data_IF_072860092311
#
_entry.id   IF_072860092311
#
_cell.length_a   1.000
_cell.length_b   1.000
_cell.length_c   1.000
_cell.angle_alpha   90.00
_cell.angle_beta   90.00
_cell.angle_gamma   90.00
#
_symmetry.space_group_name_H-M   'P 1'
#
loop_
_entity.id
_entity.type
_entity.pdbx_description
1 polymer ?
#
# COMPACT_ATOMS: atom_id res chain seq x y z
N UNK A 1 19.74 15.13 11.65
CA UNK A 1 18.68 14.94 10.59
C UNK A 1 17.95 13.10 10.95
N UNK A 2 17.07 13.19 10.34
CA UNK A 2 16.60 11.59 10.32
C UNK A 2 17.21 10.86 9.14
N UNK A 3 17.58 9.95 9.11
CA UNK A 3 18.42 9.23 8.05
C UNK A 3 17.29 7.87 7.52
N UNK A 4 17.36 8.32 6.31
CA UNK A 4 16.35 7.70 5.46
C UNK A 4 16.63 6.04 5.40
N UNK A 5 15.28 5.75 5.50
CA UNK A 5 15.61 3.81 6.13
C UNK A 5 14.79 3.25 4.96
N UNK A 6 14.85 1.83 4.77
CA UNK A 6 14.42 0.89 3.99
C UNK A 6 13.03 0.91 3.76
N UNK A 7 12.56 0.96 5.44
CA UNK A 7 10.84 1.49 5.39
C UNK A 7 10.47 2.58 4.55
N UNK A 8 10.80 3.75 4.69
CA UNK A 8 10.86 4.96 4.09
C UNK A 8 10.67 4.48 2.02
N UNK A 9 10.97 3.72 1.59
CA UNK A 9 10.66 3.19 -0.07
C UNK A 9 9.30 3.14 -0.17
N UNK A 10 8.27 2.45 0.90
CA UNK A 10 6.94 2.27 0.95
C UNK A 10 5.97 3.63 1.18
N UNK A 11 6.80 4.59 2.03
CA UNK A 11 6.01 5.90 2.65
C UNK A 11 5.52 6.86 1.50
N UNK A 12 4.70 7.25 1.69
CA UNK A 12 3.81 8.14 0.44
C UNK A 12 4.83 9.27 0.48
N UNK A 13 4.46 10.46 -0.21
CA UNK A 13 5.51 11.65 -0.62
C UNK A 13 5.06 12.62 0.00
N UNK A 14 3.27 12.63 0.45
CA UNK A 14 3.58 13.86 1.71
C UNK A 14 3.78 13.29 3.25
N UNK A 15 3.78 12.15 3.49
CA UNK A 15 4.68 11.50 4.91
C UNK A 15 6.08 12.04 4.74
N UNK A 16 6.78 11.69 3.76
CA UNK A 16 7.96 11.78 3.65
C UNK A 16 8.69 13.42 3.35
N UNK A 17 7.35 14.39 3.24
CA UNK A 17 7.76 15.78 3.19
C UNK A 17 7.25 16.11 4.24
N UNK A 18 6.49 15.70 5.15
CA UNK A 18 6.31 16.44 6.20
C UNK A 18 7.47 16.39 7.76
N UNK A 19 7.77 16.96 8.26
CA UNK A 19 8.79 16.99 9.14
C UNK A 19 8.41 16.17 10.50
N UNK A 20 6.74 16.90 11.09
CA UNK A 20 6.27 15.67 12.06
C UNK A 20 5.33 15.23 11.44
N UNK A 21 5.31 14.13 11.19
CA UNK A 21 4.24 12.69 10.61
C UNK A 21 3.54 11.88 11.26
N UNK A 22 2.53 11.92 11.45
CA UNK A 22 1.32 11.09 12.39
C UNK A 22 2.05 10.12 12.82
N UNK A 23 2.16 9.73 14.07
CA UNK A 23 3.09 8.06 14.40
C UNK A 23 2.86 7.17 13.61
N UNK A 24 1.46 6.96 13.94
CA UNK A 24 1.07 5.74 13.10
C UNK A 24 0.53 6.00 11.59
N UNK A 25 1.21 7.29 10.74
CA UNK A 25 0.92 7.29 9.60
C UNK A 25 -0.80 7.58 9.21
N UNK A 26 -1.41 7.44 8.26
CA UNK A 26 -2.61 7.83 7.70
C UNK A 26 -3.39 6.85 6.67
N UNK A 27 -4.47 6.79 6.50
CA UNK A 27 -5.44 5.73 5.86
C UNK A 27 -4.94 5.88 4.45
N UNK A 28 -4.68 7.03 4.04
CA UNK A 28 -4.00 7.51 2.66
C UNK A 28 -2.75 7.04 2.38
N UNK A 29 -2.29 7.09 3.22
CA UNK A 29 -0.43 6.81 3.50
C UNK A 29 -0.88 4.88 3.15
N UNK A 30 -1.38 4.63 3.65
CA UNK A 30 -1.28 2.48 3.74
C UNK A 30 -1.79 2.96 2.01
N UNK A 31 -2.93 3.56 1.47
CA UNK A 31 -3.05 3.52 0.24
C UNK A 31 -1.88 3.30 -0.67
N UNK A 32 -1.16 4.13 -0.23
CA UNK A 32 -0.04 4.43 -1.21
C UNK A 32 0.73 3.04 -0.99
N UNK A 33 1.54 2.74 0.24
CA UNK A 33 2.67 1.46 0.87
C UNK A 33 1.56 0.20 -0.14
N UNK A 34 0.23 0.12 -0.11
CA UNK A 34 -0.23 -0.84 -1.18
C UNK A 34 -0.20 -1.11 -2.33
N UNK A 35 -0.07 0.34 -2.86
CA UNK A 35 0.22 0.27 -4.00
C UNK A 35 1.61 -0.38 -5.00
N UNK A 36 2.77 0.41 -3.90
CA UNK A 36 4.34 0.13 -4.05
C UNK A 36 4.15 -1.82 -3.53
N UNK A 37 3.72 -1.85 -2.64
CA UNK A 37 3.26 -3.36 -2.40
C UNK A 37 2.72 -4.91 -3.44
N UNK A 38 1.99 -4.11 -4.30
CA UNK A 38 1.43 -5.02 -5.41
C UNK A 38 1.84 -4.65 -6.20
N UNK A 39 2.87 -3.75 -6.57
CA UNK A 39 3.48 -3.36 -7.56
C UNK A 39 5.08 -4.46 -7.67
N UNK A 40 5.47 -5.06 -6.58
CA UNK A 40 6.34 -5.65 -5.72
C UNK A 40 6.09 -7.08 -6.07
N UNK A 41 4.73 -7.46 -5.75
CA UNK A 41 4.10 -8.69 -6.00
C UNK A 41 3.92 -9.34 -7.29
N UNK A 42 3.73 -7.91 -8.02
CA UNK A 42 3.15 -8.45 -9.51
C UNK A 42 4.70 -8.71 -9.66
N UNK A 43 5.59 -7.74 -10.38
CA UNK A 43 6.92 -7.68 -10.54
C UNK A 43 8.04 -8.49 -10.28
N UNK A 44 7.58 -8.79 -8.72
CA UNK A 44 8.67 -9.70 -8.49
C UNK A 44 10.38 -9.42 -8.35
N UNK A 45 10.41 -7.90 -8.63
CA UNK A 45 12.19 -7.51 -8.61
C UNK A 45 11.96 -6.04 -7.71
N UNK A 46 11.33 -6.78 -6.61
CA UNK A 46 11.42 -5.26 -5.82
C UNK A 46 10.63 -4.53 -5.77
N UNK A 47 10.28 -3.49 -4.73
CA UNK A 47 9.60 -2.64 -4.91
C UNK A 47 9.36 -1.16 -5.61
N UNK A 48 10.88 -0.99 -6.06
CA UNK A 48 10.94 -0.20 -7.16
C UNK A 48 11.58 -0.36 -8.87
N UNK A 49 11.31 -2.02 -8.96
CA UNK A 49 12.25 -2.60 -9.82
C UNK A 49 13.56 -2.04 -10.28
N UNK A 50 13.75 -1.36 -12.12
CA UNK A 50 14.77 -1.04 -12.50
C UNK A 50 15.51 -0.13 -11.60
N UNK A 51 14.42 0.67 -10.80
CA UNK A 51 14.75 2.07 -9.96
C UNK A 51 15.77 1.62 -8.81
N UNK A 52 15.71 0.57 -8.37
CA UNK A 52 16.30 0.07 -7.05
C UNK A 52 18.02 0.88 -7.03
N UNK A 53 18.41 0.60 -8.58
CA UNK A 53 19.90 1.22 -9.00
C UNK A 53 19.77 2.34 -8.65
N UNK A 54 18.95 3.09 -8.57
CA UNK A 54 19.55 4.86 -7.70
C UNK A 54 19.99 4.99 -6.00
N UNK A 55 19.52 3.58 -5.46
CA UNK A 55 19.63 3.21 -4.33
C UNK A 55 18.64 3.92 -2.74
N UNK A 56 18.38 3.68 -1.83
CA UNK A 56 16.94 4.00 -0.81
C UNK A 56 17.37 5.83 -1.38
N UNK A 57 18.20 6.14 -1.07
CA UNK A 57 18.70 7.86 -0.63
C UNK A 57 18.16 8.72 -1.94
N UNK A 58 18.52 7.70 -3.33
CA UNK A 58 18.23 8.58 -3.92
C UNK A 58 16.47 8.29 -4.76
N UNK A 59 16.34 7.27 -4.53
CA UNK A 59 14.45 7.23 -4.63
C UNK A 59 13.80 8.16 -3.61
N UNK A 60 14.39 7.73 -2.52
CA UNK A 60 13.60 8.83 -1.78
C UNK A 60 13.53 10.59 -2.37
N UNK A 61 15.04 11.03 -2.12
CA UNK A 61 14.77 12.55 -2.71
C UNK A 61 14.16 12.36 -4.08
N UNK A 62 14.35 11.53 -4.70
CA UNK A 62 12.82 11.77 -5.98
C UNK A 62 11.74 11.80 -5.53
N UNK A 63 11.17 11.09 -4.86
CA UNK A 63 9.28 11.06 -4.67
C UNK A 63 9.50 12.00 -3.68
N UNK A 64 10.06 12.87 -3.10
CA UNK A 64 10.00 14.16 -2.11
C UNK A 64 9.72 15.28 -2.99
N UNK A 65 10.26 15.13 -4.10
CA UNK A 65 10.25 16.49 -4.90
C UNK A 65 8.68 16.85 -4.97
N UNK A 66 8.49 18.18 -5.22
CA UNK A 66 6.95 18.35 -5.31
C UNK A 66 7.28 18.90 -6.97
N UNK A 67 6.17 18.45 -7.63
CA UNK A 67 6.63 18.93 -9.30
C UNK A 67 5.96 19.83 -9.63
N UNK A 68 6.31 20.52 -10.82
CA UNK A 68 5.57 22.14 -11.30
C UNK A 68 4.69 21.28 -12.01
N UNK A 69 3.38 22.11 -12.46
CA UNK A 69 2.18 21.10 -13.58
C UNK A 69 2.86 21.26 -14.32
N UNK A 70 1.85 19.86 -14.48
CA UNK A 70 2.11 18.94 -16.14
C UNK A 70 3.26 17.92 -16.21
N UNK A 71 3.82 17.82 -14.31
CA UNK A 71 5.09 16.65 -14.49
C UNK A 71 4.91 15.69 -13.90
N UNK A 72 4.97 14.28 -13.97
CA UNK A 72 4.39 12.86 -13.76
C UNK A 72 5.74 12.77 -12.74
N UNK A 73 4.74 12.35 -11.44
CA UNK A 73 5.94 11.75 -10.26
C UNK A 73 6.57 10.38 -10.55
N UNK A 74 7.64 11.06 -9.57
CA UNK A 74 8.84 9.69 -9.62
C UNK A 74 7.51 8.69 -8.62
N UNK A 75 7.73 7.55 -9.35
CA UNK A 75 7.06 6.26 -9.43
C UNK A 75 7.80 4.84 -9.58
N UNK A 76 7.86 3.50 -9.16
CA UNK A 76 8.19 2.38 -9.73
C UNK A 76 7.78 2.09 -11.29
N UNK A 77 8.04 1.76 -12.20
CA UNK A 77 8.27 1.94 -13.81
C UNK A 77 7.17 0.82 -13.82
N UNK A 78 5.80 0.66 -14.61
CA UNK A 78 5.36 0.17 -15.06
C UNK A 78 5.27 -0.48 -16.36
N UNK A 79 6.66 -0.19 -17.22
CA UNK A 79 6.43 -0.88 -18.94
C UNK A 79 7.00 -2.31 -18.50
N UNK A 80 7.50 -2.99 -17.39
CA UNK A 80 7.65 -4.28 -17.65
C UNK A 80 7.28 -5.20 -16.70
N UNK A 81 6.05 -4.28 -16.21
CA UNK A 81 4.73 -5.02 -14.92
C UNK A 81 3.62 -5.91 -16.18
N UNK A 82 4.16 -7.28 -16.04
CA UNK A 82 3.00 -7.86 -17.12
C UNK A 82 1.98 -8.18 -15.91
N UNK A 83 0.98 -7.20 -16.01
CA UNK A 83 -0.24 -7.42 -15.08
C UNK A 83 -1.71 -7.05 -16.41
N UNK A 84 -2.83 -7.06 -15.65
CA UNK A 84 -3.95 -7.14 -16.13
C UNK A 84 -4.16 -5.27 -16.38
N UNK A 85 -4.70 -4.75 -16.87
CA UNK A 85 -5.10 -3.30 -16.98
C UNK A 85 -5.85 -2.72 -15.96
N UNK A 86 -6.30 -3.58 -15.30
CA UNK A 86 -7.36 -3.24 -13.68
C UNK A 86 -6.37 -3.01 -12.89
N UNK A 87 -5.48 -3.98 -12.50
CA UNK A 87 -4.02 -4.15 -11.77
C UNK A 87 -3.14 -2.55 -11.65
N UNK A 88 -3.02 -2.52 -13.25
CA UNK A 88 -2.53 -1.22 -13.29
C UNK A 88 -2.75 0.26 -13.10
N UNK A 89 -4.30 0.34 -13.55
CA UNK A 89 -5.38 1.09 -12.85
C UNK A 89 -5.22 1.59 -11.40
N UNK A 90 -5.07 0.09 -11.04
CA UNK A 90 -5.33 0.19 -9.42
C UNK A 90 -3.79 0.75 -8.64
N UNK A 91 -3.21 0.08 -9.35
CA UNK A 91 -1.66 1.04 -8.45
C UNK A 91 -1.48 2.35 -9.13
N UNK A 92 -2.10 2.83 -10.21
CA UNK A 92 -1.75 4.53 -11.03
C UNK A 92 -2.86 5.03 -9.76
N UNK A 93 -4.08 4.90 -9.65
CA UNK A 93 -5.01 5.61 -8.69
C UNK A 93 -4.69 5.34 -7.16
N UNK A 94 -4.20 4.23 -6.37
CA UNK A 94 -3.56 4.12 -5.20
C UNK A 94 -2.34 4.93 -4.86
N UNK A 95 -1.62 4.93 -5.69
CA UNK A 95 -0.56 6.26 -5.49
C UNK A 95 0.00 7.36 -6.00
N UNK A 96 -1.51 7.85 -6.09
CA UNK A 96 -1.41 9.16 -6.35
C UNK A 96 -0.79 10.30 -5.57
N UNK A 97 -0.30 11.24 -6.57
CA UNK A 97 0.32 12.59 -5.70
C UNK A 97 -0.99 12.99 -4.64
N UNK A 98 -1.94 12.89 -5.00
CA UNK A 98 -2.58 13.87 -4.13
C UNK A 98 -3.17 12.92 -3.32
N UNK A 99 -3.14 12.99 -1.83
CA UNK A 99 -3.51 11.98 -1.07
C UNK A 99 -5.51 11.91 -1.09
N UNK A 100 -5.67 12.74 -1.59
CA UNK A 100 -7.09 12.63 -1.54
C UNK A 100 -8.16 12.26 -2.71
N UNK A 101 -7.42 11.97 -3.80
CA UNK A 101 -7.68 11.22 -5.06
C UNK A 101 -7.70 10.00 -5.22
N UNK A 102 -6.72 9.35 -4.10
CA UNK A 102 -6.72 7.80 -3.97
C UNK A 102 -7.77 7.28 -3.07
N UNK A 103 -8.10 6.44 -3.98
CA UNK A 103 -9.49 5.23 -3.44
C UNK A 103 -9.29 4.54 -2.42
N UNK A 104 -10.39 4.46 -1.63
CA UNK A 104 -10.82 3.79 -0.66
C UNK A 104 -10.29 2.08 -0.46
N UNK A 105 -9.98 1.59 0.39
CA UNK A 105 -10.14 0.00 0.42
C UNK A 105 -11.36 -0.61 0.00
N UNK A 106 -12.41 -0.36 0.14
CA UNK A 106 -13.40 -0.92 -0.47
C UNK A 106 -13.37 -0.93 -2.06
N UNK A 107 -13.39 0.38 -2.40
CA UNK A 107 -12.95 0.79 -3.70
C UNK A 107 -11.97 0.12 -4.41
N UNK A 108 -10.79 0.06 -3.53
CA UNK A 108 -9.68 -0.95 -3.88
C UNK A 108 -9.92 -2.36 -4.38
N UNK A 109 -10.91 -3.09 -3.23
CA UNK A 109 -11.36 -4.37 -3.26
C UNK A 109 -12.18 -4.59 -4.37
N UNK A 110 -12.96 -3.59 -4.71
CA UNK A 110 -13.71 -3.79 -5.99
C UNK A 110 -13.19 -3.80 -7.37
N UNK A 111 -11.89 -2.86 -7.21
CA UNK A 111 -11.28 -2.81 -8.35
C UNK A 111 -10.56 -3.99 -8.77
N UNK A 112 -10.08 -4.92 -7.90
CA UNK A 112 -9.23 -5.54 -7.63
C UNK A 112 -9.96 -7.70 -8.18
N UNK A 113 -11.21 -7.04 -7.51
CA UNK A 113 -12.51 -8.53 -7.59
C UNK A 113 -12.15 -9.34 -9.11
N UNK A 114 -11.71 -8.48 -10.59
CA UNK A 114 -11.40 -9.83 -11.22
C UNK A 114 -10.27 -10.89 -11.12
N UNK A 115 -9.11 -10.56 -10.52
CA UNK A 115 -8.25 -11.23 -9.73
C UNK A 115 -8.61 -12.68 -8.79
N UNK A 116 -10.14 -12.33 -8.89
CA UNK A 116 -10.60 -13.94 -7.82
C UNK A 116 -11.59 -14.26 -8.54
N UNK A 117 -11.61 -14.02 -10.05
CA UNK A 117 -12.00 -14.55 -10.95
C UNK A 117 -11.34 -15.90 -11.82
N UNK A 118 -11.76 -16.77 -11.47
CA UNK A 118 -10.96 -18.38 -11.75
C UNK A 118 -10.55 -19.19 -10.67
N UNK A 119 -10.08 -18.23 -9.78
CA UNK A 119 -9.68 -18.96 -8.45
C UNK A 119 -11.22 -19.70 -7.63
N UNK A 120 -11.75 -20.95 -8.36
CA UNK A 120 -12.92 -21.76 -7.49
C UNK A 120 -12.52 -21.40 -6.35
N UNK A 121 -13.24 -21.21 -5.29
CA UNK A 121 -13.30 -21.22 -3.79
C UNK A 121 -12.78 -22.62 -3.28
N UNK A 122 -10.79 -22.50 -3.54
CA UNK A 122 -10.40 -23.95 -2.89
C UNK A 122 -10.80 -23.88 -1.20
N UNK A 123 -10.87 -24.98 -0.87
CA UNK A 123 -11.41 -25.43 0.21
C UNK A 123 -10.55 -24.62 1.41
N UNK A 124 -9.64 -24.85 0.68
CA UNK A 124 -8.17 -23.90 1.64
C UNK A 124 -8.50 -22.69 1.54
N UNK A 125 -9.23 -21.57 0.70
CA UNK A 125 -9.44 -20.43 0.56
C UNK A 125 -10.54 -19.97 1.76
N UNK A 126 -11.59 -21.17 1.34
CA UNK A 126 -13.01 -20.77 2.11
C UNK A 126 -12.36 -20.77 3.53
N UNK A 127 -11.47 -22.01 3.92
CA UNK A 127 -10.49 -22.32 5.76
C UNK A 127 -9.89 -20.89 5.67
N UNK A 128 -9.30 -20.53 4.87
CA UNK A 128 -8.68 -19.11 5.25
C UNK A 128 -9.62 -18.35 5.45
N UNK A 129 -10.11 -17.63 4.85
CA UNK A 129 -11.72 -16.72 4.97
C UNK A 129 -12.24 -17.16 5.97
N UNK A 130 -12.24 -18.22 6.49
CA UNK A 130 -13.00 -18.94 8.33
C UNK A 130 -12.32 -18.48 8.92
N UNK A 131 -11.11 -18.62 8.69
CA UNK A 131 -9.74 -18.12 9.74
C UNK A 131 -9.51 -17.00 10.01
N UNK A 132 -9.88 -16.09 9.18
CA UNK A 132 -9.51 -14.84 9.37
C UNK A 132 -10.75 -14.08 10.08
N UNK A 133 -11.82 -14.51 9.51
CA UNK A 133 -12.86 -13.89 10.14
C UNK A 133 -12.96 -14.50 11.72
N UNK A 134 -12.45 -15.42 12.35
CA UNK A 134 -11.96 -16.09 13.79
C UNK A 134 -11.43 -15.23 14.02
N UNK A 135 -10.00 -15.07 13.78
CA UNK A 135 -8.61 -14.41 14.16
C UNK A 135 -9.47 -12.83 14.59
N UNK A 136 -10.38 -12.10 13.50
CA UNK A 136 -10.80 -10.70 14.07
C UNK A 136 -11.96 -10.95 14.81
N UNK A 137 -13.01 -11.70 15.02
CA UNK A 137 -13.70 -11.88 16.24
C UNK A 137 -13.02 -11.99 17.58
N UNK A 138 -11.94 -13.17 17.78
CA UNK A 138 -11.13 -13.26 19.09
C UNK A 138 -10.69 -11.60 19.57
N UNK A 139 -9.79 -11.26 18.12
CA UNK A 139 -9.14 -9.97 18.71
C UNK A 139 -10.07 -9.03 19.22
N UNK A 140 -11.57 -9.11 18.62
CA UNK A 140 -12.67 -8.13 18.99
C UNK A 140 -13.21 -7.98 20.80
N UNK A 141 -13.47 -9.76 21.17
CA UNK A 141 -13.26 -10.15 22.16
C UNK A 141 -12.23 -9.94 23.50
N UNK A 142 -11.74 -10.24 22.67
CA UNK A 142 -9.59 -9.77 23.88
C UNK A 142 -9.87 -8.39 24.01
N UNK A 143 -10.22 -7.65 23.40
CA UNK A 143 -10.03 -6.10 23.16
C UNK A 143 -11.28 -5.80 24.30
N UNK A 144 -12.69 -6.40 23.99
CA UNK A 144 -13.78 -6.00 25.06
C UNK A 144 -13.23 -6.23 26.60
N UNK A 145 -12.93 -7.51 26.64
CA UNK A 145 -12.67 -8.11 27.93
C UNK A 145 -11.63 -7.49 28.50
N UNK A 146 -10.46 -7.16 27.73
CA UNK A 146 -9.36 -6.53 28.43
C UNK A 146 -9.24 -5.14 28.42
N UNK A 147 -10.56 -4.50 28.44
CA UNK A 147 -11.26 -3.23 28.41
C UNK A 147 -12.36 -2.96 29.95
N UNK A 148 -12.81 -4.45 30.10
CA UNK A 148 -13.52 -4.09 31.50
C UNK A 148 -12.59 -4.81 32.52
N UNK A 149 -11.32 -5.19 32.45
CA UNK A 149 -10.20 -5.50 33.27
C UNK A 149 -9.79 -4.17 33.87
N UNK A 150 -9.81 -3.00 33.08
CA UNK A 150 -9.42 -1.49 33.28
C UNK A 150 -10.35 -0.54 34.08
N UNK A 151 -11.28 -1.16 33.73
CA UNK A 151 -12.39 -0.24 33.98
C UNK A 151 -12.86 -0.69 35.70
N UNK A 152 -12.18 -1.97 35.98
CA UNK A 152 -12.46 -2.34 37.51
C UNK A 152 -11.39 -2.42 37.99
#
# INVERSE_FOLDING_TARGET
PKVDSVSDLWRSPELLRNKTPPRRGTQKGDVYSFAIILYEVIGRSGPWGKHQTYGINGIIDRVKKILSPGKVAFRPPLEDLEADDYIIKTILDCWNENPELRPDFRQIKAKLRPMQAGLKPNIFDNMLAMMETYASNLESLVQERTQLLMEE
#
